data_IF_464943367330
#
_entry.id   IF_464943367330
#
_cell.length_a   1.000
_cell.length_b   1.000
_cell.length_c   1.000
_cell.angle_alpha   90.00
_cell.angle_beta   90.00
_cell.angle_gamma   90.00
#
_symmetry.space_group_name_H-M   'P 1'
#
loop_
_entity.id
_entity.type
_entity.pdbx_description
1 polymer ?
#
# COMPACT_ATOMS: atom_id res chain seq x y z
N UNK A 1 -57.80 -62.57 42.16
CA UNK A 1 -56.14 -61.56 41.64
C UNK A 1 -57.11 -60.58 40.12
N UNK A 2 -57.35 -59.37 39.76
CA UNK A 2 -57.67 -59.21 38.76
C UNK A 2 -56.88 -58.87 37.75
N UNK A 3 -56.60 -60.19 36.87
CA UNK A 3 -56.07 -60.23 35.48
C UNK A 3 -56.18 -58.45 35.13
N UNK A 4 -57.18 -58.32 34.53
CA UNK A 4 -57.55 -56.87 33.81
C UNK A 4 -56.05 -55.46 35.04
N UNK A 5 -56.57 -55.65 35.87
CA UNK A 5 -55.71 -54.61 36.37
C UNK A 5 -54.45 -54.93 36.16
N UNK A 6 -53.61 -56.63 36.92
CA UNK A 6 -52.25 -56.41 36.16
C UNK A 6 -51.41 -56.55 34.76
N UNK A 7 -52.82 -56.63 33.59
CA UNK A 7 -52.62 -56.40 32.09
C UNK A 7 -52.09 -54.72 32.21
N UNK A 8 -52.82 -54.18 32.57
CA UNK A 8 -52.89 -52.73 32.58
C UNK A 8 -52.14 -52.42 33.40
N UNK A 9 -51.35 -52.42 34.60
CA UNK A 9 -50.21 -52.56 34.93
C UNK A 9 -49.37 -52.43 34.10
N UNK A 10 -48.75 -53.83 33.65
CA UNK A 10 -48.00 -54.04 32.56
C UNK A 10 -47.94 -53.38 31.46
N UNK A 11 -48.90 -52.71 31.14
CA UNK A 11 -48.89 -51.57 29.89
C UNK A 11 -48.64 -50.73 29.99
N UNK A 12 -49.21 -49.93 31.28
CA UNK A 12 -48.30 -48.93 31.71
C UNK A 12 -46.78 -48.35 32.17
N UNK A 13 -46.47 -50.11 32.54
CA UNK A 13 -44.53 -50.00 33.04
C UNK A 13 -44.14 -49.95 31.23
N UNK A 14 -44.75 -50.50 30.80
CA UNK A 14 -44.02 -50.45 29.04
C UNK A 14 -44.09 -48.79 28.43
N UNK A 15 -45.11 -48.25 28.88
CA UNK A 15 -45.43 -47.28 28.24
C UNK A 15 -44.46 -45.89 29.33
N UNK A 16 -44.58 -46.04 30.41
CA UNK A 16 -43.40 -45.55 30.87
C UNK A 16 -41.76 -45.64 30.62
N UNK A 17 -41.43 -46.63 30.49
CA UNK A 17 -40.19 -47.34 30.32
C UNK A 17 -39.71 -46.62 29.00
N UNK A 18 -40.72 -46.76 27.81
CA UNK A 18 -40.21 -46.14 26.57
C UNK A 18 -40.09 -44.24 26.70
N UNK A 19 -41.33 -43.64 28.07
CA UNK A 19 -41.01 -42.44 27.79
C UNK A 19 -39.72 -42.06 28.47
N UNK A 20 -39.27 -42.51 29.38
CA UNK A 20 -37.89 -42.80 30.40
C UNK A 20 -37.12 -42.74 29.46
N UNK A 21 -37.00 -43.48 28.15
CA UNK A 21 -36.02 -43.99 27.13
C UNK A 21 -35.73 -42.29 26.21
N UNK A 22 -37.09 -41.85 25.73
CA UNK A 22 -37.01 -40.67 24.93
C UNK A 22 -36.45 -39.37 25.92
N UNK A 23 -37.03 -39.28 27.10
CA UNK A 23 -36.54 -38.58 28.04
C UNK A 23 -34.81 -38.62 28.20
N UNK A 24 -34.33 -39.49 28.13
CA UNK A 24 -32.97 -39.34 27.97
C UNK A 24 -32.37 -39.19 26.77
N UNK A 25 -32.88 -39.79 25.98
CA UNK A 25 -32.52 -38.72 24.73
C UNK A 25 -32.39 -37.63 24.02
N UNK A 26 -33.46 -36.86 24.70
CA UNK A 26 -34.47 -35.66 24.48
C UNK A 26 -32.84 -34.88 25.53
N UNK A 27 -32.45 -34.88 26.62
CA UNK A 27 -31.81 -34.93 27.76
C UNK A 27 -30.73 -35.48 27.38
N UNK A 28 -29.78 -35.95 26.68
CA UNK A 28 -28.59 -36.01 26.08
C UNK A 28 -28.16 -35.06 24.23
N UNK A 29 -29.48 -35.06 24.06
CA UNK A 29 -29.44 -33.91 22.88
C UNK A 29 -29.33 -32.33 22.96
N UNK A 30 -30.06 -32.41 23.80
CA UNK A 30 -30.24 -30.82 24.89
C UNK A 30 -28.28 -30.50 25.44
N UNK A 31 -28.06 -31.32 26.33
CA UNK A 31 -26.21 -31.70 26.22
C UNK A 31 -25.67 -31.50 25.47
N UNK A 32 -25.88 -31.95 23.88
CA UNK A 32 -24.75 -31.46 23.08
C UNK A 32 -25.20 -30.48 22.47
N UNK A 33 -26.39 -29.76 22.38
CA UNK A 33 -26.74 -28.69 21.81
C UNK A 33 -26.13 -27.62 22.49
N UNK A 34 -26.10 -27.77 23.81
CA UNK A 34 -25.31 -26.72 24.90
C UNK A 34 -23.86 -26.58 24.56
N UNK A 35 -23.03 -27.49 24.75
CA UNK A 35 -21.98 -27.64 24.13
C UNK A 35 -21.01 -26.96 22.83
N UNK A 36 -22.12 -27.03 21.90
CA UNK A 36 -22.42 -26.64 20.72
C UNK A 36 -22.61 -25.08 20.25
N UNK A 37 -23.67 -24.51 21.46
CA UNK A 37 -23.86 -23.38 21.73
C UNK A 37 -22.31 -22.90 22.25
N UNK A 38 -22.03 -23.25 23.96
CA UNK A 38 -20.37 -22.30 24.35
C UNK A 38 -19.45 -22.92 23.22
N UNK A 39 -18.90 -23.57 22.06
CA UNK A 39 -18.08 -23.09 21.16
C UNK A 39 -18.51 -22.34 20.36
N UNK A 40 -19.33 -22.10 19.82
CA UNK A 40 -19.63 -21.51 18.99
C UNK A 40 -19.78 -19.66 19.82
N UNK A 41 -20.17 -19.51 21.02
CA UNK A 41 -19.89 -18.10 21.92
C UNK A 41 -18.70 -18.00 21.89
N UNK A 42 -17.51 -19.33 22.01
CA UNK A 42 -16.15 -18.69 22.22
C UNK A 42 -15.73 -18.48 21.10
N UNK A 43 -16.01 -19.21 19.48
CA UNK A 43 -15.58 -18.59 18.35
C UNK A 43 -16.18 -17.26 18.01
N UNK A 44 -17.24 -16.96 18.00
CA UNK A 44 -17.66 -15.52 17.93
C UNK A 44 -17.01 -14.35 18.61
N UNK A 45 -16.24 -14.40 19.79
CA UNK A 45 -15.73 -13.62 20.59
C UNK A 45 -14.13 -13.62 20.37
N UNK A 46 -13.38 -15.08 19.73
CA UNK A 46 -12.37 -15.10 18.82
C UNK A 46 -11.95 -13.79 17.75
N UNK A 47 -13.71 -14.79 17.00
CA UNK A 47 -13.70 -13.48 15.35
C UNK A 47 -13.41 -12.31 15.93
N UNK A 48 -14.37 -11.68 17.01
CA UNK A 48 -14.95 -10.37 17.86
C UNK A 48 -13.15 -9.60 18.10
N UNK A 49 -12.30 -10.24 18.32
CA UNK A 49 -10.86 -10.07 19.04
C UNK A 49 -9.93 -9.67 17.85
N UNK A 50 -9.80 -10.60 16.95
CA UNK A 50 -9.39 -10.24 15.60
C UNK A 50 -10.01 -9.41 15.06
N UNK A 51 -11.16 -9.31 14.84
CA UNK A 51 -11.37 -7.67 14.38
C UNK A 51 -10.89 -6.86 14.80
N UNK A 52 -10.46 -6.24 16.01
CA UNK A 52 -10.62 -5.48 17.11
C UNK A 52 -9.15 -5.60 16.80
N UNK A 53 -8.06 -6.35 16.51
CA UNK A 53 -6.91 -6.20 16.24
C UNK A 53 -7.10 -5.37 14.99
N UNK A 54 -7.60 -5.82 13.56
CA UNK A 54 -7.62 -5.79 12.65
C UNK A 54 -7.75 -4.27 12.45
N UNK A 55 -9.09 -3.33 12.94
CA UNK A 55 -9.30 -2.29 12.97
C UNK A 55 -8.08 -1.61 13.88
N UNK A 56 -7.09 -2.53 14.72
CA UNK A 56 -6.01 -1.61 15.17
C UNK A 56 -4.89 -0.94 14.23
N UNK A 57 -4.60 -2.12 13.62
CA UNK A 57 -3.45 -2.43 12.59
C UNK A 57 -3.98 -1.68 11.01
N UNK A 58 -5.25 -1.64 10.77
CA UNK A 58 -5.70 -0.54 9.83
C UNK A 58 -5.84 1.20 10.24
N UNK A 59 -5.41 1.24 11.67
CA UNK A 59 -5.68 2.74 12.62
C UNK A 59 -4.29 3.02 12.03
N UNK A 60 -3.20 2.35 12.79
CA UNK A 60 -1.87 2.06 12.34
C UNK A 60 -1.53 2.81 11.11
N UNK A 61 -1.44 1.71 10.08
CA UNK A 61 -1.32 1.51 9.03
C UNK A 61 -1.39 3.35 8.35
N UNK A 62 -2.72 3.75 8.66
CA UNK A 62 -3.39 4.59 8.01
C UNK A 62 -2.02 5.78 8.75
N UNK A 63 -1.92 6.09 9.87
CA UNK A 63 -0.93 7.02 10.21
C UNK A 63 0.41 7.50 10.16
N UNK A 64 0.82 5.45 9.66
CA UNK A 64 1.97 5.16 8.88
C UNK A 64 1.94 6.15 7.56
N UNK A 65 1.33 5.94 6.76
CA UNK A 65 0.80 6.49 5.11
C UNK A 65 0.87 7.89 5.61
N UNK A 66 -0.09 8.54 6.70
CA UNK A 66 0.15 10.08 7.17
C UNK A 66 1.37 11.07 7.12
N UNK A 67 2.53 9.91 7.92
CA UNK A 67 3.66 10.18 7.84
C UNK A 67 4.68 10.20 6.88
N UNK A 68 4.18 9.00 6.00
CA UNK A 68 5.35 8.87 4.74
C UNK A 68 4.94 10.30 4.08
N UNK A 69 3.57 10.20 3.72
CA UNK A 69 2.84 11.61 2.88
C UNK A 69 3.67 13.00 3.51
N UNK A 70 4.03 13.02 4.60
CA UNK A 70 4.42 14.29 5.72
C UNK A 70 5.70 14.57 4.84
N UNK A 71 6.58 13.08 5.67
CA UNK A 71 8.01 13.06 4.91
C UNK A 71 8.51 13.30 3.69
N UNK A 72 7.63 13.03 2.60
CA UNK A 72 7.48 13.46 0.95
C UNK A 72 7.55 14.41 0.84
N UNK A 73 6.28 15.36 1.71
CA UNK A 73 6.65 16.93 1.04
C UNK A 73 7.71 17.45 2.23
N UNK A 74 7.83 17.16 2.83
CA UNK A 74 9.07 17.96 3.73
C UNK A 74 10.67 17.58 2.77
N UNK A 75 11.08 16.51 2.20
CA UNK A 75 11.93 15.99 1.41
C UNK A 75 12.07 16.80 0.02
N UNK A 76 10.53 17.14 -0.35
CA UNK A 76 10.34 17.97 -1.52
C UNK A 76 10.64 19.36 -1.60
N UNK A 77 10.17 19.98 0.21
CA UNK A 77 10.76 21.47 0.18
C UNK A 77 12.21 21.58 0.56
N UNK A 78 12.77 20.61 0.69
CA UNK A 78 14.21 20.45 1.34
C UNK A 78 15.06 20.39 -0.10
N UNK A 79 14.29 19.92 -1.26
CA UNK A 79 15.16 19.35 -2.73
C UNK A 79 14.73 21.01 -3.49
N UNK A 80 13.51 21.59 -3.16
CA UNK A 80 13.38 22.92 -4.08
C UNK A 80 14.25 23.90 -3.48
N UNK A 81 14.11 24.03 -2.08
CA UNK A 81 15.52 24.75 -1.78
C UNK A 81 16.79 24.68 -1.54
N UNK A 82 17.47 23.79 -1.51
CA UNK A 82 18.81 23.28 -1.88
C UNK A 82 19.26 23.57 -3.70
N UNK A 83 17.95 23.09 -4.51
CA UNK A 83 18.04 23.78 -6.07
C UNK A 83 18.57 25.16 -5.99
N UNK A 84 17.39 25.57 -5.32
CA UNK A 84 17.01 27.12 -5.02
C UNK A 84 18.64 27.73 -4.83
N UNK A 85 19.31 27.27 -3.51
CA UNK A 85 20.51 27.43 -3.52
C UNK A 85 21.83 27.14 -4.37
N UNK A 86 21.92 26.22 -4.82
CA UNK A 86 22.84 25.99 -5.90
C UNK A 86 22.74 26.88 -7.21
N UNK A 87 21.75 26.81 -7.62
CA UNK A 87 21.50 28.50 -8.46
C UNK A 87 21.86 29.28 -8.49
N UNK A 88 21.43 29.77 -7.31
CA UNK A 88 22.27 31.37 -6.49
C UNK A 88 23.87 30.98 -6.28
N UNK A 89 24.29 30.30 -5.80
CA UNK A 89 25.85 30.10 -5.61
C UNK A 89 26.35 29.63 -7.33
N UNK A 90 26.19 29.64 -8.25
CA UNK A 90 26.21 28.80 -9.92
C UNK A 90 26.53 30.56 -9.95
N UNK A 91 25.37 31.30 -9.65
CA UNK A 91 25.10 32.59 -10.74
C UNK A 91 26.13 33.25 -9.84
N UNK A 92 26.78 33.16 -8.44
CA UNK A 92 27.12 33.73 -7.79
C UNK A 92 29.37 33.69 -8.67
N UNK A 93 29.60 32.65 -8.50
CA UNK A 93 30.32 31.79 -9.34
C UNK A 93 30.48 32.04 -11.10
N UNK A 94 29.78 32.63 -11.68
CA UNK A 94 29.33 32.79 -12.96
C UNK A 94 29.94 34.41 -13.20
N UNK A 95 29.38 34.90 -12.16
CA UNK A 95 29.84 36.49 -12.18
C UNK A 95 31.01 36.78 -11.68
N UNK A 96 31.56 35.66 -10.53
CA UNK A 96 33.16 35.95 -10.42
C UNK A 96 34.08 35.56 -11.40
N UNK A 97 33.83 34.47 -11.87
CA UNK A 97 34.63 34.28 -13.48
C UNK A 97 34.66 35.37 -14.51
N UNK A 98 33.48 35.88 -14.25
CA UNK A 98 33.58 36.87 -15.25
C UNK A 98 34.42 38.35 -14.66
N UNK A 99 34.63 38.46 -13.63
CA UNK A 99 35.83 39.18 -13.66
C UNK A 99 36.43 38.94 -13.10
N UNK A 100 37.04 38.10 -13.21
CA UNK A 100 38.64 37.46 -13.15
C UNK A 100 38.99 37.24 -14.55
N UNK A 101 38.26 36.76 -15.41
CA UNK A 101 38.55 36.86 -17.21
C UNK A 101 38.59 38.12 -17.78
N UNK A 102 38.16 39.26 -17.01
CA UNK A 102 38.20 40.88 -17.20
C UNK A 102 39.82 41.54 -16.65
N UNK A 103 39.54 41.45 -15.48
CA UNK A 103 41.31 41.26 -15.00
C UNK A 103 42.25 40.62 -15.66
N UNK A 104 42.05 39.29 -15.55
CA UNK A 104 43.12 38.28 -16.10
C UNK A 104 43.79 39.75 -17.97
N UNK A 105 42.17 39.69 -18.93
CA UNK A 105 42.96 40.50 -19.51
C UNK A 105 43.42 41.76 -19.76
N UNK A 106 43.26 42.85 -18.71
CA UNK A 106 43.38 43.52 -18.23
C UNK A 106 45.31 43.72 -18.26
N UNK A 107 45.08 42.93 -16.85
CA UNK A 107 46.96 42.87 -16.10
C UNK A 107 47.59 42.32 -17.62
N UNK A 108 47.22 40.97 -18.45
CA UNK A 108 48.23 41.09 -19.74
C UNK A 108 48.24 42.19 -20.82
N UNK A 109 47.14 42.63 -20.96
CA UNK A 109 47.79 43.86 -21.88
C UNK A 109 48.40 44.80 -21.28
N UNK A 110 48.45 45.28 -19.80
CA UNK A 110 49.48 45.73 -19.45
C UNK A 110 50.69 45.38 -19.42
N UNK A 111 51.10 44.24 -19.32
CA UNK A 111 52.30 43.40 -18.94
C UNK A 111 53.00 43.15 -20.44
N UNK A 112 52.04 43.13 -21.39
CA UNK A 112 52.45 43.48 -22.78
C UNK A 112 53.18 44.54 -23.65
N UNK A 113 51.98 45.66 -22.51
CA UNK A 113 52.49 47.11 -23.01
C UNK A 113 54.05 47.51 -22.28
N UNK A 114 54.07 46.62 -20.93
CA UNK A 114 55.65 46.73 -20.57
C UNK A 114 56.69 45.49 -21.03
N UNK A 115 56.22 44.85 -22.07
CA UNK A 115 57.50 44.02 -22.79
C UNK A 115 57.58 43.15 -22.22
N UNK A 116 56.64 42.58 -21.15
CA UNK A 116 56.81 41.25 -20.17
C UNK A 116 56.20 40.16 -20.98
N UNK A 117 56.79 39.11 -20.98
CA UNK A 117 56.66 37.92 -21.92
C UNK A 117 55.36 36.94 -21.36
N UNK A 118 54.93 37.12 -19.88
CA UNK A 118 54.31 36.31 -19.24
C UNK A 118 53.36 36.85 -19.34
N UNK A 119 52.35 35.40 -19.41
CA UNK A 119 50.82 35.96 -19.30
C UNK A 119 50.04 34.70 -17.96
N UNK A 120 48.93 35.34 -17.57
CA UNK A 120 48.21 34.89 -16.79
C UNK A 120 47.21 34.10 -17.75
N UNK A 121 47.36 32.63 -17.21
CA UNK A 121 46.65 31.82 -17.26
C UNK A 121 45.02 31.27 -17.02
N UNK A 122 44.50 30.58 -17.40
CA UNK A 122 43.07 30.47 -16.67
C UNK A 122 43.88 29.35 -15.39
N UNK A 123 43.15 29.48 -13.97
CA UNK A 123 43.37 28.40 -13.34
C UNK A 123 42.71 27.66 -13.29
N UNK A 124 43.57 26.20 -12.34
CA UNK A 124 42.90 25.28 -12.51
C UNK A 124 41.39 24.71 -11.82
N UNK A 125 41.21 25.95 -10.79
CA UNK A 125 39.44 25.72 -10.40
C UNK A 125 38.21 26.52 -11.27
N UNK A 126 38.79 27.33 -12.01
CA UNK A 126 37.96 27.86 -13.08
C UNK A 126 37.74 26.72 -13.98
N UNK A 127 38.52 25.57 -14.78
CA UNK A 127 38.18 24.58 -15.57
C UNK A 127 37.46 23.91 -14.91
N UNK A 128 37.65 23.53 -13.58
CA UNK A 128 36.85 22.68 -12.59
C UNK A 128 35.31 22.86 -12.32
N UNK A 129 35.70 24.38 -12.18
CA UNK A 129 33.70 24.44 -12.07
C UNK A 129 33.09 24.49 -13.70
N UNK A 130 33.93 24.86 -14.73
CA UNK A 130 32.91 24.42 -15.81
C UNK A 130 32.53 23.49 -16.35
N UNK A 131 33.59 22.07 -16.15
CA UNK A 131 33.28 21.26 -15.66
C UNK A 131 32.23 20.46 -14.99
N UNK A 132 31.98 21.08 -14.09
CA UNK A 132 30.75 20.59 -12.74
C UNK A 132 29.88 21.24 -13.72
N UNK A 133 29.68 22.33 -14.22
CA UNK A 133 28.24 23.21 -14.75
C UNK A 133 27.94 22.64 -15.92
N UNK A 134 29.03 22.16 -16.70
CA UNK A 134 28.70 21.02 -17.94
C UNK A 134 28.38 19.95 -17.34
N UNK A 135 28.51 19.06 -16.57
CA UNK A 135 28.30 17.73 -16.18
C UNK A 135 26.74 17.87 -15.59
N UNK A 136 26.71 18.85 -14.93
CA UNK A 136 25.12 19.14 -14.25
C UNK A 136 23.66 19.95 -15.37
N UNK A 137 24.28 20.35 -16.64
CA UNK A 137 23.39 20.00 -17.95
C UNK A 137 23.14 19.04 -18.55
N UNK A 138 24.29 18.34 -18.34
CA UNK A 138 24.01 16.75 -18.93
C UNK A 138 23.43 15.66 -18.40
N UNK A 139 22.83 15.80 -16.90
CA UNK A 139 22.51 15.06 -15.88
C UNK A 139 21.03 15.75 -16.04
N UNK A 140 20.95 17.27 -16.24
CA UNK A 140 19.62 17.57 -16.40
C UNK A 140 18.59 16.72 -17.48
N UNK A 141 19.02 15.95 -18.57
CA UNK A 141 18.43 15.75 -19.25
C UNK A 141 17.48 14.62 -18.54
N UNK A 142 15.94 14.67 -18.96
CA UNK A 142 15.00 13.78 -18.20
C UNK A 142 15.44 12.12 -18.59
N UNK A 143 15.31 11.32 -17.64
CA UNK A 143 15.69 10.19 -17.55
C UNK A 143 14.88 9.49 -19.11
N UNK A 144 16.14 9.03 -20.19
CA UNK A 144 15.91 8.56 -21.31
C UNK A 144 14.77 7.18 -20.77
N UNK A 145 15.09 6.44 -19.46
CA UNK A 145 14.56 5.14 -19.26
C UNK A 145 13.39 5.67 -19.05
N UNK A 146 12.18 4.95 -18.99
CA UNK A 146 10.87 4.33 -19.21
C UNK A 146 10.91 4.24 -17.41
N UNK A 147 10.11 5.44 -16.71
CA UNK A 147 10.07 4.46 -14.91
C UNK A 147 9.45 2.91 -15.30
N UNK A 148 10.36 2.17 -14.92
CA UNK A 148 10.48 1.22 -14.46
C UNK A 148 9.48 0.99 -13.39
N UNK A 149 7.97 0.95 -13.29
CA UNK A 149 7.37 0.62 -12.25
C UNK A 149 8.17 -0.84 -11.78
N UNK A 150 8.38 -0.68 -10.38
CA UNK A 150 9.01 -1.80 -9.48
C UNK A 150 8.37 -3.06 -9.80
N UNK A 151 8.54 -3.22 -10.90
CA UNK A 151 8.33 -4.46 -11.53
C UNK A 151 7.33 -5.42 -10.74
N UNK A 152 5.90 -5.13 -10.81
CA UNK A 152 4.94 -5.90 -10.13
C UNK A 152 5.03 -7.67 -10.27
N UNK A 153 5.18 -7.91 -9.40
CA UNK A 153 5.45 -9.38 -9.83
C UNK A 153 4.36 -10.04 -10.69
N UNK A 154 5.07 -10.33 -12.10
CA UNK A 154 4.53 -10.60 -13.54
C UNK A 154 3.28 -11.54 -12.69
N UNK A 155 1.77 -11.96 -12.20
CA UNK A 155 1.11 -12.49 -11.51
C UNK A 155 1.26 -13.83 -12.28
N UNK A 156 2.03 -15.19 -11.77
CA UNK A 156 2.48 -16.13 -12.80
C UNK A 156 0.24 -16.24 -13.74
N UNK A 157 0.49 -16.66 -14.81
CA UNK A 157 -0.78 -16.83 -15.67
C UNK A 157 -1.80 -18.39 -15.00
N UNK A 158 -1.21 -18.50 -14.17
CA UNK A 158 -2.40 -20.01 -13.21
C UNK A 158 -3.01 -19.16 -12.56
N UNK A 159 -4.03 -17.96 -12.29
CA UNK A 159 -4.30 -17.70 -11.50
C UNK A 159 -5.77 -18.61 -11.89
N UNK A 160 -6.16 -18.85 -10.22
CA UNK A 160 -7.26 -19.76 -10.13
C UNK A 160 -8.43 -18.55 -10.84
N UNK A 161 -9.44 -19.43 -11.49
CA UNK A 161 -10.48 -18.60 -12.97
C UNK A 161 -11.39 -18.15 -12.10
N UNK A 162 -11.65 -17.89 -10.47
CA UNK A 162 -12.52 -17.09 -9.87
C UNK A 162 -11.93 -15.69 -9.39
N UNK A 163 -10.39 -15.68 -9.51
CA UNK A 163 -9.62 -14.43 -9.71
C UNK A 163 -9.93 -13.82 -10.78
N UNK A 164 -9.62 -14.55 -11.96
CA UNK A 164 -9.63 -13.86 -13.07
C UNK A 164 -10.67 -13.58 -14.10
N UNK A 165 -11.95 -13.87 -12.93
CA UNK A 165 -13.65 -13.77 -13.76
C UNK A 165 -13.70 -12.31 -12.76
N UNK A 166 -13.11 -12.01 -11.39
CA UNK A 166 -12.56 -10.46 -10.72
C UNK A 166 -12.24 -9.92 -11.53
N UNK A 167 -10.79 -9.90 -12.02
CA UNK A 167 -10.30 -8.91 -12.63
C UNK A 167 -10.50 -8.99 -14.22
N UNK A 168 -11.31 -9.98 -14.97
CA UNK A 168 -12.21 -9.50 -16.36
C UNK A 168 -13.38 -8.50 -15.92
N UNK A 169 -13.98 -8.80 -14.88
CA UNK A 169 -15.41 -7.73 -14.43
C UNK A 169 -14.91 -6.46 -13.97
N UNK A 170 -13.80 -5.81 -13.22
CA UNK A 170 -13.07 -5.23 -12.91
C UNK A 170 -12.58 -4.01 -14.36
N UNK A 171 -12.00 -4.96 -14.94
CA UNK A 171 -11.71 -4.56 -16.60
C UNK A 171 -12.95 -4.11 -17.53
N UNK A 172 -13.62 -4.83 -17.43
CA UNK A 172 -14.94 -4.12 -18.39
C UNK A 172 -15.57 -2.94 -17.49
N UNK A 173 -15.76 -2.33 -16.63
CA UNK A 173 -16.10 -0.79 -16.33
C UNK A 173 -15.00 0.13 -16.55
N UNK A 174 -14.31 -0.35 -17.28
CA UNK A 174 -13.49 0.87 -18.75
C UNK A 174 -14.19 1.32 -19.08
N UNK A 175 -14.95 2.54 -20.12
CA UNK A 175 -15.42 2.64 -21.55
C UNK A 175 -14.53 2.73 -22.57
N UNK A 176 -14.63 2.32 -23.92
CA UNK A 176 -13.62 2.23 -24.70
C UNK A 176 -13.88 4.15 -25.10
N UNK A 177 -12.49 4.56 -24.74
CA UNK A 177 -12.02 5.59 -25.54
C UNK A 177 -13.06 7.00 -26.09
N UNK A 178 -12.55 7.88 -25.14
CA UNK A 178 -13.30 9.28 -25.72
C UNK A 178 -12.05 10.58 -24.48
N UNK A 179 -11.13 11.13 -25.35
CA UNK A 179 -10.66 12.38 -24.38
C UNK A 179 -11.81 13.17 -24.28
N UNK A 180 -11.99 13.93 -23.09
CA UNK A 180 -12.54 15.35 -22.82
C UNK A 180 -12.17 15.50 -21.20
N UNK A 181 -11.92 16.41 -20.94
CA UNK A 181 -11.93 17.21 -19.62
C UNK A 181 -13.26 17.23 -19.04
N UNK A 182 -13.08 17.22 -17.34
CA UNK A 182 -13.58 17.52 -16.10
C UNK A 182 -13.34 16.96 -14.68
N UNK A 183 -13.52 17.95 -13.97
CA UNK A 183 -12.14 17.47 -12.96
C UNK A 183 -12.44 16.58 -11.81
N UNK A 184 -11.86 15.87 -11.47
CA UNK A 184 -12.22 14.31 -10.72
C UNK A 184 -11.80 14.99 -9.10
N UNK A 185 -13.26 15.43 -8.77
CA UNK A 185 -13.66 15.58 -7.44
C UNK A 185 -14.91 15.57 -6.89
N UNK A 186 -15.71 13.97 -6.39
CA UNK A 186 -16.85 14.16 -5.58
C UNK A 186 -17.50 13.09 -5.69
N UNK A 187 -17.04 11.93 -6.09
CA UNK A 187 -17.86 10.36 -5.75
C UNK A 187 -16.37 9.79 -5.85
N UNK A 188 -16.81 9.78 -4.44
CA UNK A 188 -15.78 8.53 -3.85
C UNK A 188 -16.29 8.47 -2.78
N UNK A 189 -17.32 8.88 -2.10
CA UNK A 189 -17.96 7.55 -0.86
C UNK A 189 -18.78 6.58 -0.73
N UNK A 190 -17.89 5.48 -0.59
CA UNK A 190 -18.66 4.26 0.02
C UNK A 190 -18.62 3.68 -1.54
N UNK A 191 -17.09 2.62 -1.72
CA UNK A 191 -17.55 1.40 -2.57
C UNK A 191 -16.70 0.49 -1.30
N UNK A 192 -16.67 -0.22 -0.66
CA UNK A 192 -15.93 -1.48 -0.25
C UNK A 192 -16.25 -2.36 -2.01
N UNK A 193 -14.83 -2.71 -2.11
CA UNK A 193 -15.22 -4.14 -3.02
C UNK A 193 -15.93 -5.15 -2.95
N UNK A 194 -16.99 -5.89 -3.91
CA UNK A 194 -18.11 -7.04 -3.28
C UNK A 194 -16.89 -8.55 -3.62
N UNK A 195 -16.20 -8.29 -2.63
CA UNK A 195 -15.99 -10.14 -2.50
C UNK A 195 -15.02 -10.07 -0.91
N UNK A 196 -16.22 -10.48 -0.20
CA UNK A 196 -16.17 -11.10 1.31
C UNK A 196 -17.17 -11.76 2.19
N UNK A 197 -17.94 -12.12 0.75
CA UNK A 197 -19.19 -12.59 1.26
C UNK A 197 -19.11 -14.70 1.03
N UNK A 198 -18.10 -14.92 0.91
CA UNK A 198 -18.04 -15.95 0.17
C UNK A 198 -16.68 -16.96 0.37
N UNK A 199 -16.02 -16.96 1.47
CA UNK A 199 -15.11 -18.01 1.89
C UNK A 199 -15.57 -18.50 2.87
N UNK A 200 -16.67 -18.41 3.37
CA UNK A 200 -17.10 -19.51 4.19
C UNK A 200 -17.90 -20.69 3.98
N UNK A 201 -17.66 -21.11 2.40
CA UNK A 201 -18.28 -22.48 2.22
C UNK A 201 -16.95 -23.19 1.61
N UNK A 202 -15.58 -23.19 2.12
CA UNK A 202 -15.31 -24.48 1.65
C UNK A 202 -13.82 -25.13 2.54
N UNK A 203 -14.20 -25.08 4.28
CA UNK A 203 -13.43 -25.64 5.07
C UNK A 203 -14.54 -27.12 5.55
N UNK A 204 -15.13 -27.62 5.37
CA UNK A 204 -15.78 -29.40 5.63
C UNK A 204 -15.49 -30.20 4.87
N UNK A 205 -14.49 -30.78 4.32
CA UNK A 205 -14.65 -32.02 3.77
C UNK A 205 -12.72 -32.53 3.75
N UNK A 206 -12.96 -32.85 5.27
CA UNK A 206 -11.28 -33.45 4.94
C UNK A 206 -10.98 -33.68 7.10
N UNK A 207 -12.07 -34.93 7.42
CA UNK A 207 -11.60 -35.98 7.85
C UNK A 207 -12.11 -37.66 7.97
#
# INVERSE_FOLDING_TARGET
MNLEVFSNNIQNIGKLRHGIDEFHKLANEIRKEEESVKALENHIANCNGIKTELDMERRNHAEELRQINQDINSLEDITKSTKSEVEKRKRTITVAMGVVDRMRGFINENLESMNIGHKLETSEEEQLFKQTFERQLSDQAPPSHPMMMPDMPRVPSDLPVFLQSLLNCAQQQQPPGTMTNLPRNMINRHRMPPSFVEASKMKASSL
#
